data_IF_570599504874
#
_entry.id   IF_570599504874
#
_cell.length_a   1.000
_cell.length_b   1.000
_cell.length_c   1.000
_cell.angle_alpha   90.00
_cell.angle_beta   90.00
_cell.angle_gamma   90.00
#
_symmetry.space_group_name_H-M   'P 1'
#
loop_
_entity.id
_entity.type
_entity.pdbx_description
1 polymer ?
#
# COMPACT_ATOMS: atom_id res chain seq x y z
N UNK A 1 -26.26 24.28 44.01
CA UNK A 1 -26.00 23.12 43.05
C UNK A 1 -26.69 23.15 41.53
N UNK A 2 -27.82 23.59 40.81
CA UNK A 2 -27.79 23.44 39.28
C UNK A 2 -27.04 23.60 38.76
N UNK A 3 -26.24 25.38 38.80
CA UNK A 3 -25.11 25.85 37.66
C UNK A 3 -24.32 25.36 37.21
N UNK A 4 -23.47 24.57 38.50
CA UNK A 4 -21.82 23.66 38.68
C UNK A 4 -22.38 22.25 38.04
N UNK A 5 -23.52 21.87 37.56
CA UNK A 5 -24.00 20.63 36.76
C UNK A 5 -23.78 21.17 35.45
N UNK A 6 -24.56 22.24 35.20
CA UNK A 6 -24.82 22.62 34.13
C UNK A 6 -23.65 22.90 33.23
N UNK A 7 -21.99 23.64 34.07
CA UNK A 7 -21.34 23.95 33.98
C UNK A 7 -20.46 22.96 33.60
N UNK A 8 -20.53 21.79 34.42
CA UNK A 8 -19.65 20.84 34.18
C UNK A 8 -20.00 19.79 32.52
N UNK A 9 -21.23 20.01 32.56
CA UNK A 9 -22.31 19.20 31.29
C UNK A 9 -21.63 19.71 29.94
N UNK A 10 -21.35 21.18 30.16
CA UNK A 10 -21.14 21.94 28.89
C UNK A 10 -19.66 20.90 28.34
N UNK A 11 -18.81 21.51 29.63
CA UNK A 11 -17.10 21.12 29.48
C UNK A 11 -17.05 20.15 29.14
N UNK A 12 -17.87 18.79 29.65
CA UNK A 12 -17.93 17.30 29.09
C UNK A 12 -18.41 17.39 27.89
N UNK A 13 -19.35 17.90 26.80
CA UNK A 13 -19.82 18.31 25.91
C UNK A 13 -18.67 18.62 24.76
N UNK A 14 -17.94 19.67 25.32
CA UNK A 14 -17.03 20.12 24.58
C UNK A 14 -15.83 19.37 24.20
N UNK A 15 -15.76 18.71 25.92
CA UNK A 15 -14.20 17.24 25.81
C UNK A 15 -14.49 16.43 24.89
N UNK A 16 -15.75 16.36 24.47
CA UNK A 16 -15.91 14.99 23.64
C UNK A 16 -16.03 15.39 21.92
N UNK A 17 -16.54 16.89 21.82
CA UNK A 17 -16.19 17.61 20.41
C UNK A 17 -14.97 17.32 20.36
N UNK A 18 -14.03 18.17 21.38
CA UNK A 18 -12.63 17.95 20.60
C UNK A 18 -11.85 17.37 20.98
N UNK A 19 -12.80 16.00 21.26
CA UNK A 19 -12.09 14.48 21.11
C UNK A 19 -11.84 14.54 19.96
N UNK A 20 -10.90 15.08 19.35
CA UNK A 20 -10.59 14.75 18.01
C UNK A 20 -10.39 13.20 17.22
N UNK A 21 -11.44 13.32 16.23
CA UNK A 21 -11.02 11.45 16.10
C UNK A 21 -9.56 11.56 15.35
N UNK A 22 -8.59 10.80 16.49
CA UNK A 22 -7.33 10.50 15.55
C UNK A 22 -7.21 9.51 15.02
N UNK A 23 -7.55 10.03 13.46
CA UNK A 23 -7.15 9.05 12.53
C UNK A 23 -6.42 8.12 12.96
N UNK A 24 -6.65 6.78 12.84
CA UNK A 24 -5.66 5.94 13.61
C UNK A 24 -3.91 5.90 12.93
N UNK A 25 -3.38 6.20 13.67
CA UNK A 25 -2.00 6.54 13.42
C UNK A 25 -1.17 5.32 13.56
N UNK A 26 -0.34 5.50 11.87
CA UNK A 26 0.09 4.04 11.73
C UNK A 26 1.39 4.34 12.05
N UNK A 27 1.77 3.12 12.80
CA UNK A 27 3.06 3.10 13.99
C UNK A 27 3.85 2.13 13.35
N UNK A 28 5.26 2.19 13.14
CA UNK A 28 6.09 1.30 12.95
C UNK A 28 6.80 0.87 14.60
N UNK A 29 6.95 -0.32 15.15
CA UNK A 29 7.78 -0.49 16.12
C UNK A 29 8.53 -1.69 15.56
N UNK A 30 9.77 -1.80 16.19
CA UNK A 30 10.61 -2.84 16.68
C UNK A 30 10.03 -3.73 17.62
N UNK A 31 10.68 -5.20 16.72
CA UNK A 31 10.13 -6.45 16.89
C UNK A 31 8.70 -6.74 16.78
N UNK A 32 7.34 -5.96 16.42
CA UNK A 32 6.42 -6.16 16.00
C UNK A 32 5.79 -7.11 14.93
N UNK A 33 5.22 -7.69 14.74
CA UNK A 33 4.83 -8.09 12.93
C UNK A 33 4.25 -7.36 12.62
N UNK A 34 4.07 -7.32 11.00
CA UNK A 34 3.34 -6.88 10.08
C UNK A 34 2.01 -6.58 10.55
N UNK A 35 0.87 -5.06 9.99
CA UNK A 35 -0.28 -5.59 9.85
C UNK A 35 -0.57 -5.95 8.48
N UNK A 36 -1.58 -7.00 8.57
CA UNK A 36 -2.00 -7.85 7.52
C UNK A 36 -3.68 -7.82 8.05
N UNK A 37 -4.33 -8.96 7.35
CA UNK A 37 -5.93 -9.25 7.41
C UNK A 37 -6.55 -8.22 7.22
N UNK A 38 -6.27 -7.34 6.70
CA UNK A 38 -6.92 -5.41 6.48
C UNK A 38 -7.25 -5.76 4.39
N UNK A 39 -8.39 -5.33 3.90
CA UNK A 39 -9.22 -4.65 3.02
C UNK A 39 -8.12 -3.66 2.41
N UNK A 40 -7.82 -4.01 0.85
CA UNK A 40 -6.87 -2.64 0.32
C UNK A 40 -7.86 -1.21 0.59
N UNK A 41 -8.80 -1.36 0.44
CA UNK A 41 -10.17 0.02 0.56
C UNK A 41 -9.41 0.36 2.35
N UNK A 42 -8.85 -0.60 3.03
CA UNK A 42 -8.57 0.12 4.60
C UNK A 42 -7.10 0.60 4.65
N UNK A 43 -6.35 -0.14 3.77
CA UNK A 43 -4.97 0.09 3.72
C UNK A 43 -4.62 1.16 2.78
N UNK A 44 -5.43 1.84 1.55
CA UNK A 44 -5.77 3.18 1.17
C UNK A 44 -5.50 3.97 2.48
N UNK A 45 -6.93 3.47 2.95
CA UNK A 45 -7.59 4.71 3.54
C UNK A 45 -6.47 5.38 5.27
N UNK A 46 -5.84 4.40 5.47
CA UNK A 46 -4.45 4.17 6.64
C UNK A 46 -3.61 5.24 5.84
N UNK A 47 -3.08 4.76 4.72
CA UNK A 47 -1.94 5.82 4.15
C UNK A 47 -2.32 7.02 3.56
N UNK A 48 -3.51 6.96 3.20
CA UNK A 48 -4.34 8.12 2.84
C UNK A 48 -4.35 9.50 3.91
N UNK A 49 -5.03 8.78 4.91
CA UNK A 49 -4.94 9.53 6.31
C UNK A 49 -3.91 9.99 7.05
N UNK A 50 -2.71 9.55 6.48
CA UNK A 50 -1.49 9.93 7.20
C UNK A 50 -0.96 11.31 6.67
N UNK A 51 -1.50 12.30 5.60
CA UNK A 51 -1.69 13.38 4.92
C UNK A 51 -2.81 14.14 5.88
N UNK A 52 -3.24 13.87 7.19
CA UNK A 52 -3.96 15.04 7.97
C UNK A 52 -3.31 15.00 8.90
N UNK A 53 -2.97 16.64 9.48
CA UNK A 53 -2.45 17.15 10.60
C UNK A 53 -2.48 16.50 12.23
N UNK A 54 -3.56 16.10 12.44
CA UNK A 54 -3.70 15.04 13.29
C UNK A 54 -3.22 13.78 13.12
N UNK A 55 -2.56 13.25 12.23
CA UNK A 55 -1.60 11.80 11.82
C UNK A 55 -0.71 11.81 12.89
N UNK A 56 0.00 10.32 12.85
CA UNK A 56 1.61 10.20 13.19
C UNK A 56 2.44 11.45 12.44
N UNK A 57 2.60 12.07 11.22
CA UNK A 57 3.37 12.65 10.81
C UNK A 57 3.05 14.09 11.12
N UNK A 58 2.09 14.73 11.78
CA UNK A 58 1.53 15.88 12.23
C UNK A 58 1.78 17.00 10.93
N UNK A 59 1.96 18.03 11.46
CA UNK A 59 1.42 19.14 10.32
C UNK A 59 2.90 19.32 9.14
N UNK A 60 2.51 18.92 8.26
CA UNK A 60 3.54 18.87 7.12
C UNK A 60 3.18 18.84 5.30
N UNK A 61 4.31 18.60 4.31
CA UNK A 61 4.24 19.01 3.59
C UNK A 61 4.32 17.54 2.43
N UNK A 62 4.76 16.69 3.16
CA UNK A 62 4.36 15.65 2.42
C UNK A 62 3.35 14.81 1.63
N UNK A 63 3.52 13.78 0.94
CA UNK A 63 2.53 13.51 0.39
C UNK A 63 2.02 11.46 0.64
N UNK A 64 2.03 11.18 1.57
CA UNK A 64 1.69 10.18 1.28
C UNK A 64 0.85 9.07 0.93
N UNK A 65 1.11 7.95 0.48
CA UNK A 65 0.01 7.18 -0.56
C UNK A 65 0.20 5.62 0.09
N UNK A 66 -0.60 4.83 -0.37
CA UNK A 66 -0.61 3.32 -0.47
C UNK A 66 0.34 3.47 -1.77
N UNK A 67 1.09 2.43 -1.79
CA UNK A 67 2.39 1.92 -3.09
C UNK A 67 1.51 1.65 -4.31
N UNK A 68 1.96 2.23 -5.36
CA UNK A 68 1.14 1.90 -6.53
C UNK A 68 1.92 1.33 -7.29
N UNK A 69 1.77 0.57 -8.40
CA UNK A 69 2.64 -0.53 -8.91
C UNK A 69 3.53 0.34 -9.68
N UNK A 70 3.24 1.91 -10.40
CA UNK A 70 4.56 2.43 -10.44
C UNK A 70 5.61 2.47 -9.38
N UNK A 71 5.22 2.58 -8.55
CA UNK A 71 6.46 2.62 -7.41
C UNK A 71 7.38 1.51 -7.19
N UNK A 72 5.89 0.32 -7.48
CA UNK A 72 7.12 -0.83 -7.41
C UNK A 72 7.63 -1.06 -8.73
N UNK A 73 7.05 -0.76 -9.94
CA UNK A 73 7.72 -0.71 -10.95
C UNK A 73 8.94 -0.08 -10.81
N UNK A 74 9.14 0.99 -9.94
CA UNK A 74 10.85 2.42 -10.02
C UNK A 74 11.14 0.95 -9.43
N UNK A 75 10.81 0.25 -8.14
CA UNK A 75 11.97 -0.29 -7.62
C UNK A 75 12.67 -1.63 -8.07
N UNK A 76 11.81 -2.74 -8.38
CA UNK A 76 11.56 -3.31 -9.71
C UNK A 76 12.62 -2.95 -10.55
N UNK A 77 12.60 -2.32 -11.58
CA UNK A 77 13.85 -1.45 -12.52
C UNK A 77 14.84 -1.12 -11.99
N UNK A 78 15.16 -0.21 -10.95
CA UNK A 78 16.33 -0.15 -10.04
C UNK A 78 17.03 -1.25 -10.00
N UNK A 79 16.00 -2.32 -9.15
CA UNK A 79 16.63 -3.65 -8.81
C UNK A 79 17.26 -4.24 -9.79
N UNK A 80 16.59 -4.32 -10.66
CA UNK A 80 17.24 -4.96 -12.02
C UNK A 80 17.97 -4.39 -13.23
N UNK A 81 18.40 -2.92 -12.98
CA UNK A 81 19.40 -2.31 -13.41
C UNK A 81 20.66 -2.81 -12.90
N UNK A 82 21.94 -1.62 -13.67
CA UNK A 82 23.50 -2.00 -13.52
C UNK A 82 23.99 -1.49 -11.96
N UNK A 83 23.39 -1.00 -11.57
CA UNK A 83 23.27 -0.33 -9.98
C UNK A 83 22.62 -1.25 -9.21
N UNK A 84 21.12 -2.58 -9.39
CA UNK A 84 20.90 -3.53 -8.55
C UNK A 84 21.47 -4.58 -8.87
N UNK A 85 20.89 -5.53 -7.98
CA UNK A 85 21.11 -7.20 -8.04
C UNK A 85 20.49 -8.25 -7.66
N UNK A 86 19.22 -7.44 -8.43
CA UNK A 86 18.01 -8.58 -8.49
C UNK A 86 18.44 -9.66 -9.18
N UNK A 87 18.88 -10.98 -8.61
CA UNK A 87 19.30 -12.13 -9.92
C UNK A 87 17.82 -13.11 -9.27
N UNK A 88 16.85 -12.63 -8.24
CA UNK A 88 15.46 -13.70 -8.32
C UNK A 88 14.64 -13.46 -7.49
N UNK A 89 13.46 -13.50 -7.77
CA UNK A 89 12.45 -12.96 -7.02
C UNK A 89 11.96 -12.72 -6.20
N UNK A 90 12.84 -12.50 -4.75
CA UNK A 90 13.06 -11.66 -4.58
C UNK A 90 14.13 -10.83 -3.72
N UNK A 91 14.90 -10.73 -4.62
CA UNK A 91 16.06 -9.40 -4.48
C UNK A 91 17.66 -10.34 -3.98
N UNK A 92 18.62 -9.55 -3.90
CA UNK A 92 19.81 -10.04 -2.94
C UNK A 92 19.64 -10.09 -1.68
N UNK A 93 20.56 -10.19 -0.51
CA UNK A 93 20.40 -9.99 0.79
C UNK A 93 21.33 -9.67 1.39
N UNK A 94 20.69 -8.69 2.44
CA UNK A 94 21.86 -7.93 3.67
C UNK A 94 21.35 -8.01 4.61
N UNK A 95 23.13 -7.86 5.77
CA UNK A 95 22.72 -8.25 7.11
C UNK A 95 22.52 -6.55 8.03
N UNK A 96 21.73 -6.46 8.78
CA UNK A 96 21.76 -4.87 9.94
C UNK A 96 21.48 -5.53 11.09
N UNK A 97 22.55 -5.24 11.52
CA UNK A 97 22.33 -5.22 13.15
C UNK A 97 21.63 -7.46 13.58
N UNK A 98 22.40 -7.96 12.54
CA UNK A 98 22.37 -9.61 12.89
C UNK A 98 21.13 -10.14 12.06
N UNK A 99 20.29 -9.07 12.08
CA UNK A 99 18.80 -9.60 11.35
C UNK A 99 19.37 -9.54 9.32
N UNK A 100 19.05 -10.62 8.61
CA UNK A 100 18.61 -10.61 7.28
C UNK A 100 17.65 -10.15 6.62
N UNK A 101 17.36 -9.28 5.72
CA UNK A 101 16.79 -8.55 4.70
C UNK A 101 16.81 -8.66 3.27
N UNK A 102 15.77 -8.44 2.64
CA UNK A 102 15.95 -8.89 1.01
C UNK A 102 16.49 -7.11 0.71
N UNK A 103 16.82 -6.88 -0.27
CA UNK A 103 17.42 -5.97 -0.81
C UNK A 103 17.87 -5.47 -2.03
N UNK A 104 17.66 -4.44 -2.97
CA UNK A 104 17.44 -4.59 -4.31
C UNK A 104 19.50 -4.22 -4.60
N UNK A 105 20.23 -4.25 -4.00
CA UNK A 105 21.48 -3.83 -4.38
C UNK A 105 22.73 -5.17 -3.57
N UNK A 106 21.99 -6.19 -2.64
CA UNK A 106 23.10 -6.54 -2.00
C UNK A 106 23.83 -5.82 -0.34
N UNK A 107 23.07 -4.45 -0.41
CA UNK A 107 23.73 -3.44 0.61
C UNK A 107 22.03 -2.75 1.23
N UNK A 108 22.89 -2.08 2.57
CA UNK A 108 21.41 -1.97 3.70
C UNK A 108 21.28 -0.73 3.17
N UNK A 109 22.05 0.19 1.80
CA UNK A 109 21.22 0.98 1.40
C UNK A 109 20.36 0.99 0.40
N UNK A 110 20.33 -0.04 0.19
CA UNK A 110 18.98 -0.35 -1.31
C UNK A 110 17.45 -0.29 -0.66
N UNK A 111 17.06 -0.89 -1.57
CA UNK A 111 15.75 -0.76 -0.72
C UNK A 111 15.20 -2.08 -0.55
N UNK A 112 14.53 -1.85 1.46
CA UNK A 112 14.71 -3.45 1.57
C UNK A 112 13.22 -3.65 1.90
N UNK A 113 13.38 -5.19 2.30
CA UNK A 113 11.91 -5.89 2.31
C UNK A 113 11.02 -5.71 0.93
N UNK A 114 11.13 -5.32 0.09
CA UNK A 114 10.56 -4.86 -1.43
C UNK A 114 10.24 -6.39 -1.56
N UNK A 115 9.10 -7.05 -1.63
CA UNK A 115 8.84 -8.35 -2.21
C UNK A 115 9.39 -9.82 -0.96
N UNK A 116 9.11 -9.13 0.20
CA UNK A 116 9.23 -10.13 1.11
C UNK A 116 7.96 -10.82 1.47
N UNK A 117 6.86 -9.99 1.20
CA UNK A 117 5.72 -10.52 1.65
C UNK A 117 4.44 -10.41 0.28
N UNK A 118 3.08 -11.26 0.68
CA UNK A 118 2.37 -10.19 -0.44
C UNK A 118 1.96 -8.55 -0.28
N UNK A 119 1.99 -8.03 -1.12
CA UNK A 119 1.40 -6.81 -0.75
C UNK A 119 0.11 -5.86 -1.41
N UNK A 120 -0.78 -5.02 -0.77
CA UNK A 120 -1.60 -4.80 -1.32
C UNK A 120 -1.15 -3.50 -2.02
N UNK A 121 -1.76 -2.98 -3.18
CA UNK A 121 -1.03 -1.80 -3.94
C UNK A 121 -2.43 -1.09 -4.24
N UNK A 122 -2.43 0.37 -4.81
CA UNK A 122 -3.50 1.18 -4.74
C UNK A 122 -3.87 0.81 -6.05
N UNK A 123 -4.10 0.00 -6.72
CA UNK A 123 -4.51 -0.54 -7.91
C UNK A 123 -6.05 -1.57 -8.47
N UNK A 124 -6.54 -1.15 -9.64
CA UNK A 124 -7.97 -1.61 -9.85
C UNK A 124 -8.11 -1.96 -10.89
N UNK A 125 -8.57 -3.22 -11.47
CA UNK A 125 -9.05 -3.08 -12.81
C UNK A 125 -10.21 -2.62 -12.98
N UNK A 126 -10.53 -1.65 -14.26
CA UNK A 126 -11.67 -0.82 -14.71
C UNK A 126 -13.06 -1.28 -15.29
N UNK A 127 -12.55 -2.27 -15.77
CA UNK A 127 -13.60 -2.95 -16.14
C UNK A 127 -14.24 -4.17 -14.97
N UNK A 128 -14.09 -4.27 -13.87
CA UNK A 128 -14.51 -4.93 -12.55
C UNK A 128 -15.06 -3.83 -11.42
N UNK A 129 -15.05 -2.29 -12.44
CA UNK A 129 -14.89 -0.75 -11.27
C UNK A 129 -16.04 -0.25 -11.38
N UNK A 130 -16.69 -0.35 -13.09
CA UNK A 130 -17.64 -0.18 -12.93
C UNK A 130 -18.85 -1.33 -12.95
N UNK A 131 -19.59 -0.80 -12.53
CA UNK A 131 -21.64 -2.07 -11.91
C UNK A 131 -21.29 -2.74 -11.33
N UNK A 132 -20.30 -3.18 -10.29
CA UNK A 132 -20.06 -3.63 -9.04
C UNK A 132 -20.24 -3.37 -7.77
N UNK A 133 -21.41 -2.69 -7.79
CA UNK A 133 -21.72 -2.59 -6.28
C UNK A 133 -21.67 -3.59 -5.45
N UNK A 134 -21.31 -3.51 -3.96
CA UNK A 134 -21.36 -4.31 -2.84
C UNK A 134 -19.83 -5.32 -2.48
N UNK A 135 -18.84 -4.84 -2.68
CA UNK A 135 -17.20 -5.40 -2.45
C UNK A 135 -16.27 -4.21 -1.58
N UNK A 136 -16.87 -4.32 -0.40
CA UNK A 136 -15.98 -3.45 0.55
C UNK A 136 -14.33 -3.44 0.53
N UNK A 137 -13.75 -4.04 0.13
CA UNK A 137 -12.53 -4.29 0.18
C UNK A 137 -11.21 -3.43 -0.87
N UNK A 138 -12.65 -2.71 -2.14
CA UNK A 138 -11.97 -1.82 -3.10
C UNK A 138 -12.52 -0.01 -3.10
N UNK A 139 -13.35 -0.29 -2.14
CA UNK A 139 -14.90 0.86 -2.29
C UNK A 139 -13.88 2.46 -2.43
N UNK A 140 -12.86 2.43 -0.85
CA UNK A 140 -11.66 4.04 -0.86
C UNK A 140 -10.58 3.79 -2.54
N UNK A 141 -10.55 2.93 -3.03
CA UNK A 141 -9.78 2.74 -4.16
C UNK A 141 -10.94 3.32 -5.05
N UNK A 142 -12.12 2.90 -5.54
CA UNK A 142 -12.82 3.24 -6.45
C UNK A 142 -13.33 4.87 -6.26
N UNK A 143 -13.38 5.26 -4.73
CA UNK A 143 -14.07 6.48 -4.21
C UNK A 143 -12.80 7.43 -4.80
N UNK A 144 -11.74 7.10 -4.99
CA UNK A 144 -10.15 7.90 -5.23
C UNK A 144 -10.22 7.48 -7.02
N UNK A 145 -10.24 6.90 -7.40
CA UNK A 145 -10.22 6.14 -9.22
C UNK A 145 -9.93 7.46 -9.82
N UNK A 146 -9.89 8.93 -9.83
CA UNK A 146 -10.01 9.72 -10.40
C UNK A 146 -8.65 10.91 -9.47
N UNK A 147 -7.81 10.09 -8.94
CA UNK A 147 -6.67 11.22 -8.16
C UNK A 147 -5.18 10.02 -8.67
N UNK A 148 -4.14 10.92 -8.71
CA UNK A 148 -3.20 9.98 -8.36
C UNK A 148 -2.68 9.14 -7.40
N UNK A 149 -3.38 8.79 -6.48
CA UNK A 149 -3.39 8.15 -5.95
C UNK A 149 -3.82 6.46 -5.94
N UNK A 150 -4.36 6.73 -7.07
CA UNK A 150 -4.72 5.09 -7.44
C UNK A 150 -4.96 5.02 -8.88
N UNK A 151 -3.81 3.68 -9.37
CA UNK A 151 -3.75 3.10 -10.82
C UNK A 151 -5.01 2.71 -11.06
N UNK A 152 -5.59 3.00 -12.30
CA UNK A 152 -6.86 2.19 -13.11
C UNK A 152 -6.32 1.62 -13.84
N UNK A 153 -6.27 0.42 -14.32
CA UNK A 153 -5.93 -0.86 -15.33
C UNK A 153 -7.00 -0.91 -16.09
N UNK A 154 -6.67 -0.90 -17.64
CA UNK A 154 -7.79 -0.90 -18.56
C UNK A 154 -7.43 -2.50 -19.23
N UNK A 155 -6.25 -2.60 -18.90
CA UNK A 155 -5.72 -4.23 -19.77
C UNK A 155 -4.44 -4.71 -19.26
N UNK A 156 -3.95 -5.56 -19.86
CA UNK A 156 -2.72 -6.29 -19.70
C UNK A 156 -2.02 -6.32 -20.80
N UNK A 157 -1.77 -5.62 -21.45
CA UNK A 157 -0.78 -4.95 -22.54
C UNK A 157 0.19 -4.51 -21.96
N UNK A 158 1.83 -4.56 -22.44
CA UNK A 158 2.97 -3.97 -21.96
C UNK A 158 2.60 -2.23 -22.05
N UNK A 159 1.70 -1.87 -23.23
CA UNK A 159 1.35 -0.05 -23.41
C UNK A 159 0.13 0.21 -22.23
N UNK A 160 -0.81 -0.93 -21.85
CA UNK A 160 -1.72 -0.65 -20.98
C UNK A 160 -0.90 -0.15 -19.59
N UNK A 161 0.19 -1.11 -19.19
CA UNK A 161 1.10 -1.14 -17.83
C UNK A 161 2.17 -0.60 -17.86
N UNK A 162 2.67 -0.31 -18.71
CA UNK A 162 3.78 1.00 -18.92
C UNK A 162 4.64 1.47 -17.53
N UNK A 163 5.14 1.15 -17.30
CA UNK A 163 6.13 1.68 -16.15
C UNK A 163 5.54 1.07 -14.86
N UNK A 164 4.78 -0.02 -14.57
CA UNK A 164 4.07 -0.41 -13.84
C UNK A 164 4.79 -1.85 -13.25
N UNK A 165 5.73 -2.59 -13.69
CA UNK A 165 6.39 -3.78 -13.75
C UNK A 165 5.41 -4.78 -13.87
N UNK A 166 4.29 -4.61 -14.60
CA UNK A 166 3.47 -6.23 -14.41
C UNK A 166 2.86 -6.76 -15.43
N UNK A 167 2.72 -6.35 -16.90
CA UNK A 167 2.79 -7.48 -18.16
C UNK A 167 4.53 -7.38 -18.66
N UNK A 168 5.37 -5.96 -18.36
CA UNK A 168 6.41 -5.79 -18.58
C UNK A 168 7.89 -7.45 -18.28
N UNK A 169 7.29 -7.27 -17.17
CA UNK A 169 8.20 -8.25 -16.60
C UNK A 169 7.38 -9.49 -15.54
N UNK A 170 6.70 -9.80 -16.48
CA UNK A 170 5.99 -10.88 -15.96
C UNK A 170 6.07 -12.02 -16.22
N UNK A 171 6.48 -12.88 -15.24
CA UNK A 171 7.17 -14.13 -14.94
C UNK A 171 8.36 -14.59 -15.11
N UNK A 172 9.40 -13.20 -15.22
CA UNK A 172 10.54 -13.03 -14.99
C UNK A 172 11.53 -13.74 -13.51
N UNK A 173 12.48 -14.66 -14.12
CA UNK A 173 12.86 -15.39 -12.89
C UNK A 173 11.99 -16.40 -12.44
N UNK A 174 10.98 -17.03 -13.16
CA UNK A 174 10.04 -17.75 -12.57
C UNK A 174 8.77 -16.96 -11.64
N UNK A 175 8.64 -15.77 -11.56
CA UNK A 175 7.90 -14.95 -11.00
C UNK A 175 6.62 -15.01 -11.08
N UNK A 176 5.95 -14.97 -9.94
CA UNK A 176 4.27 -15.04 -10.02
C UNK A 176 3.58 -14.19 -11.34
N UNK A 177 2.71 -14.36 -12.07
CA UNK A 177 2.12 -13.22 -12.74
C UNK A 177 0.43 -13.78 -12.71
N UNK A 178 -0.30 -12.95 -12.19
CA UNK A 178 -1.42 -12.90 -12.65
C UNK A 178 -1.94 -11.48 -12.33
N UNK A 179 -2.74 -11.30 -13.92
CA UNK A 179 -3.43 -10.05 -14.15
C UNK A 179 -4.73 -10.32 -13.81
N UNK A 180 -5.29 -8.57 -12.82
CA UNK A 180 -6.36 -9.06 -12.06
C UNK A 180 -7.60 -9.69 -13.17
N UNK A 181 -8.62 -10.33 -13.13
CA UNK A 181 -9.34 -10.93 -13.97
C UNK A 181 -10.85 -10.67 -13.90
N UNK A 182 -11.38 -10.22 -12.71
CA UNK A 182 -12.98 -10.29 -12.75
C UNK A 182 -12.81 -9.30 -11.30
N UNK A 183 -14.37 -9.33 -10.91
CA UNK A 183 -15.00 -8.60 -10.14
C UNK A 183 -14.37 -9.17 -8.36
N UNK A 184 -14.15 -10.70 -8.50
CA UNK A 184 -13.95 -11.51 -7.24
C UNK A 184 -12.35 -10.93 -7.30
N UNK A 185 -11.35 -10.26 -8.10
CA UNK A 185 -9.73 -10.62 -7.98
C UNK A 185 -9.64 -8.85 -8.41
N UNK A 186 -10.28 -7.98 -8.10
CA UNK A 186 -10.08 -6.80 -9.02
C UNK A 186 -8.91 -5.88 -8.21
N UNK A 187 -8.27 -6.16 -7.55
CA UNK A 187 -7.06 -5.76 -6.77
C UNK A 187 -6.13 -6.47 -7.20
N UNK A 188 -4.70 -5.95 -7.68
CA UNK A 188 -2.88 -6.32 -7.49
C UNK A 188 -2.22 -6.29 -6.29
N UNK A 189 -2.02 -7.56 -6.22
CA UNK A 189 -1.33 -8.11 -5.16
C UNK A 189 0.05 -7.67 -5.37
N UNK A 190 1.60 -7.45 -4.97
CA UNK A 190 2.58 -7.85 -5.60
C UNK A 190 3.00 -8.83 -4.19
N UNK A 191 3.64 -9.89 -4.89
CA UNK A 191 4.22 -11.35 -4.26
C UNK A 191 5.44 -11.43 -4.10
N UNK A 192 6.28 -10.53 -4.98
CA UNK A 192 7.68 -10.26 -5.02
C UNK A 192 7.89 -9.42 -5.65
N UNK A 193 9.50 -9.06 -5.74
CA UNK A 193 9.83 -7.30 -6.05
C UNK A 193 9.96 -7.89 -8.05
N UNK A 194 9.17 -9.31 -8.52
CA UNK A 194 9.17 -9.28 -9.97
C UNK A 194 7.66 -9.75 -10.28
N UNK A 195 6.96 -10.01 -9.15
CA UNK A 195 5.80 -10.37 -9.75
C UNK A 195 4.43 -10.07 -9.31
N UNK A 196 3.31 -10.67 -9.11
CA UNK A 196 2.45 -10.06 -8.86
C UNK A 196 1.09 -10.92 -9.61
N UNK A 197 -0.15 -10.91 -8.59
CA UNK A 197 -1.27 -11.95 -8.32
C UNK A 197 -2.47 -10.68 -8.15
N UNK A 198 -3.25 -11.23 -8.51
CA UNK A 198 -4.90 -10.99 -8.44
C UNK A 198 -5.21 -11.01 -6.85
N UNK A 199 -5.70 -10.25 -6.00
CA UNK A 199 -6.66 -10.43 -5.23
C UNK A 199 -8.04 -9.99 -5.09
N UNK A 200 -8.63 -10.48 -3.87
CA UNK A 200 -10.05 -10.01 -3.75
C UNK A 200 -9.61 -8.96 -2.62
N UNK A 201 -8.58 -7.86 -2.72
CA UNK A 201 -8.45 -6.76 -1.69
C UNK A 201 -8.36 -7.26 -0.26
N UNK A 202 -8.84 -8.55 0.42
CA UNK A 202 -8.59 -9.29 1.53
C UNK A 202 -7.89 -10.82 1.76
N UNK A 203 -6.89 -10.58 1.79
CA UNK A 203 -5.69 -11.66 2.01
C UNK A 203 -5.24 -11.46 3.62
N UNK A 204 -5.59 -12.59 4.50
CA UNK A 204 -5.23 -13.27 5.29
C UNK A 204 -3.53 -12.77 5.83
N UNK A 205 -2.91 -12.82 4.96
CA UNK A 205 -1.21 -12.42 4.71
C UNK A 205 -0.87 -11.44 4.11
N UNK A 206 -1.64 -10.69 3.40
CA UNK A 206 -1.55 -9.57 2.72
C UNK A 206 -1.35 -8.06 3.57
N UNK A 207 0.08 -7.45 3.37
CA UNK A 207 0.58 -6.42 3.96
C UNK A 207 0.08 -4.98 3.14
N UNK A 208 0.94 -4.08 3.66
CA UNK A 208 0.29 -2.83 2.93
C UNK A 208 1.58 -1.72 2.83
N UNK A 209 2.36 -0.84 2.32
CA UNK A 209 3.46 -0.33 2.21
C UNK A 209 2.90 1.25 1.98
N UNK A 210 3.10 2.05 3.23
CA UNK A 210 2.98 3.56 2.98
C UNK A 210 3.90 3.96 1.50
N UNK A 211 4.25 5.22 0.78
CA UNK A 211 4.75 5.52 0.36
C UNK A 211 5.21 7.04 0.02
N UNK A 212 5.67 7.73 0.94
CA UNK A 212 6.09 9.28 1.75
C UNK A 212 6.87 10.14 0.79
N UNK A 213 6.49 11.14 0.12
CA UNK A 213 7.38 11.61 -0.90
C UNK A 213 7.02 13.21 -0.72
N UNK A 214 7.57 13.98 -0.83
CA UNK A 214 7.71 15.43 -0.62
C UNK A 214 6.82 16.46 -2.11
#
# INVERSE_FOLDING_TARGET
>A
MKGKLITSLIMLIFILLVATNVNAAIEIKPATTAHSNITASNSFEYCYNMRNPTSSLGNNTLDPHLTLNKDWGAVAYLGLSGYGTVKSITGDSCTIDGTSYTTTNGNPTGVLNFGASQTQTSTVRYDTSEGSTGYPYRTKLLENKNTEYVEILTGNTIAATKGQALTEIGGWFGSSYSFPGNHTYPVVLRTDILGSNSGPGTNNVATYRPVIWN
#
